data_IF_438594558347
#
_entry.id   IF_438594558347
#
_cell.length_a   1.000
_cell.length_b   1.000
_cell.length_c   1.000
_cell.angle_alpha   90.00
_cell.angle_beta   90.00
_cell.angle_gamma   90.00
#
_symmetry.space_group_name_H-M   'P 1'
#
loop_
_entity.id
_entity.type
_entity.pdbx_description
1 polymer ?
#
# COMPACT_ATOMS: atom_id res chain seq x y z
N UNK A 1 6.92 25.59 10.91
CA UNK A 1 6.31 24.21 11.09
C UNK A 1 7.19 23.46 10.17
N UNK A 2 8.20 22.54 10.95
CA UNK A 2 9.02 21.92 10.61
C UNK A 2 8.47 20.62 10.21
N UNK A 3 8.41 20.42 8.76
CA UNK A 3 7.76 19.43 8.44
C UNK A 3 7.99 17.93 8.85
N UNK A 4 8.07 16.81 9.54
CA UNK A 4 8.45 16.04 10.13
C UNK A 4 9.37 14.99 8.84
N UNK A 5 8.94 15.23 7.46
CA UNK A 5 9.22 14.60 6.45
C UNK A 5 11.07 15.36 6.23
N UNK A 6 11.42 16.72 6.43
CA UNK A 6 12.47 17.75 6.00
C UNK A 6 13.55 17.71 6.95
N UNK A 7 12.70 16.62 8.35
CA UNK A 7 13.70 16.49 9.34
C UNK A 7 13.78 14.94 9.20
N UNK A 8 14.15 14.12 8.41
CA UNK A 8 14.36 12.87 8.08
C UNK A 8 15.87 13.08 7.24
N UNK A 9 16.35 11.47 7.68
CA UNK A 9 17.65 11.73 6.80
C UNK A 9 17.20 11.58 5.14
N UNK A 10 17.72 11.99 4.12
CA UNK A 10 17.40 11.39 2.74
C UNK A 10 17.58 10.11 2.54
N UNK A 11 18.16 9.21 3.29
CA UNK A 11 18.52 7.71 2.99
C UNK A 11 16.86 6.94 3.74
N UNK A 12 17.12 7.70 4.88
CA UNK A 12 15.64 7.74 5.25
C UNK A 12 14.18 7.83 4.54
N UNK A 13 14.35 8.85 3.54
CA UNK A 13 13.22 9.16 2.93
C UNK A 13 13.39 8.41 1.59
N UNK A 14 14.14 8.48 0.97
CA UNK A 14 14.67 7.12 -0.24
C UNK A 14 14.01 6.00 0.57
N UNK A 15 14.65 5.09 1.43
CA UNK A 15 14.25 3.91 1.58
C UNK A 15 12.69 4.13 1.59
N UNK A 16 11.94 5.20 2.65
CA UNK A 16 10.09 5.11 2.82
C UNK A 16 10.04 5.03 1.58
N UNK A 17 10.50 5.94 0.23
CA UNK A 17 9.88 6.16 -0.73
C UNK A 17 10.13 4.68 -1.81
N UNK A 18 10.70 3.90 -1.39
CA UNK A 18 11.15 3.34 -2.30
C UNK A 18 10.08 1.79 -1.75
N UNK A 19 10.27 1.60 -0.15
CA UNK A 19 8.80 1.07 0.26
C UNK A 19 7.36 1.11 -0.21
N UNK A 20 7.57 2.05 -0.29
CA UNK A 20 5.80 2.98 -0.73
C UNK A 20 5.57 2.45 -2.14
N UNK A 21 6.59 2.57 -3.03
CA UNK A 21 6.31 2.40 -4.49
C UNK A 21 6.10 0.72 -4.52
N UNK A 22 6.81 -0.05 -3.64
CA UNK A 22 6.79 -1.30 -3.79
C UNK A 22 5.16 -2.07 -3.25
N UNK A 23 5.24 -1.27 -2.29
CA UNK A 23 3.65 -1.83 -1.82
C UNK A 23 2.40 -1.31 -2.51
N UNK A 24 2.43 -0.05 -3.37
CA UNK A 24 1.71 0.55 -4.05
C UNK A 24 1.68 -0.49 -5.87
N UNK A 25 3.00 -1.07 -5.87
CA UNK A 25 3.06 -1.87 -7.40
C UNK A 25 2.74 -3.41 -6.65
N UNK A 26 2.87 -3.71 -5.84
CA UNK A 26 2.06 -5.16 -5.18
C UNK A 26 0.43 -5.22 -5.29
N UNK A 27 0.11 -3.91 -4.63
CA UNK A 27 -1.30 -3.35 -4.94
C UNK A 27 -1.74 -3.20 -6.12
N UNK A 28 -1.21 -3.02 -6.84
CA UNK A 28 -1.94 -2.68 -8.22
C UNK A 28 -2.16 -4.00 -9.12
N UNK A 29 -0.34 -5.29 -8.92
CA UNK A 29 -0.67 -6.42 -9.50
C UNK A 29 -1.21 -7.24 -8.87
N UNK A 30 -1.97 -7.43 -8.26
CA UNK A 30 -2.87 -8.87 -7.06
C UNK A 30 -3.86 -8.09 -6.33
N UNK A 31 -4.47 -8.55 -5.74
CA UNK A 31 -5.98 -9.06 -5.30
C UNK A 31 -6.71 -7.41 -5.15
N UNK A 32 -5.41 -6.46 -4.57
CA UNK A 32 -6.06 -4.96 -4.68
C UNK A 32 -6.40 -4.36 -5.80
N UNK A 33 -5.82 -4.45 -6.84
CA UNK A 33 -6.11 -3.95 -7.89
C UNK A 33 -7.47 -2.95 -8.16
N UNK A 34 -8.52 -3.91 -8.13
CA UNK A 34 -9.33 -3.46 -7.94
C UNK A 34 -10.18 -2.29 -7.34
N UNK A 35 -9.49 -2.03 -6.06
CA UNK A 35 -9.75 -0.94 -4.89
C UNK A 35 -9.38 0.09 -5.27
N UNK A 36 -7.76 0.49 -5.89
CA UNK A 36 -6.81 1.50 -6.01
C UNK A 36 -7.37 2.52 -7.34
N UNK A 37 -7.96 3.58 -6.65
CA UNK A 37 -7.82 4.71 -7.09
C UNK A 37 -6.86 5.91 -7.18
N UNK A 38 -6.49 6.57 -8.48
CA UNK A 38 -5.85 7.42 -8.76
C UNK A 38 -6.56 8.84 -9.28
N UNK A 39 -6.13 9.80 -8.10
CA UNK A 39 -6.71 11.36 -8.76
C UNK A 39 -5.68 12.12 -7.93
N UNK A 40 -5.01 13.39 -9.05
CA UNK A 40 -4.28 14.07 -8.28
C UNK A 40 -3.12 13.45 -7.47
N UNK A 41 -2.52 12.76 -8.23
CA UNK A 41 -1.40 12.23 -7.50
C UNK A 41 -1.09 11.32 -6.32
N UNK A 42 -2.43 11.44 -6.09
CA UNK A 42 -2.49 10.51 -4.64
C UNK A 42 -3.37 9.10 -5.28
N UNK A 43 -2.81 8.58 -4.42
CA UNK A 43 -3.48 6.82 -4.48
C UNK A 43 -3.99 6.35 -3.25
N UNK A 44 -5.94 5.91 -3.26
CA UNK A 44 -6.44 5.98 -2.29
C UNK A 44 -6.70 4.82 -2.48
N UNK A 45 -7.87 4.48 -1.71
CA UNK A 45 -8.70 2.87 -1.77
C UNK A 45 -9.99 3.40 -1.89
N UNK A 46 -11.18 2.58 -2.74
CA UNK A 46 -12.22 2.81 -2.30
C UNK A 46 -13.07 1.79 -2.50
N UNK A 47 -13.61 1.63 -1.37
CA UNK A 47 -14.76 0.08 -0.98
C UNK A 47 -16.16 1.17 -0.78
N UNK A 48 -16.88 0.30 -1.82
CA UNK A 48 -18.29 0.80 -1.70
C UNK A 48 -18.94 0.47 0.14
N UNK A 49 -19.47 1.30 0.38
CA UNK A 49 -20.15 1.52 1.75
C UNK A 49 -21.43 0.60 2.44
N UNK A 50 -20.82 -0.75 1.79
CA UNK A 50 -21.65 -1.92 2.11
C UNK A 50 -20.81 -3.03 2.71
N UNK A 51 -21.76 -4.12 3.73
CA UNK A 51 -20.98 -4.94 4.57
C UNK A 51 -20.18 -6.06 3.49
N UNK A 52 -20.58 -6.43 2.76
CA UNK A 52 -20.53 -7.51 1.63
C UNK A 52 -18.86 -6.90 0.90
N UNK A 53 -19.12 -6.21 0.54
CA UNK A 53 -17.78 -5.26 -0.13
C UNK A 53 -16.55 -4.65 0.73
N UNK A 54 -16.82 -4.40 2.11
CA UNK A 54 -16.15 -4.44 3.44
C UNK A 54 -15.62 -5.90 3.68
N UNK A 55 -16.33 -6.88 3.84
CA UNK A 55 -16.02 -8.44 3.98
C UNK A 55 -14.83 -8.71 3.36
N UNK A 56 -15.17 -8.40 1.10
CA UNK A 56 -14.88 -9.20 0.39
C UNK A 56 -13.40 -8.49 0.53
N UNK A 57 -13.14 -7.14 0.74
CA UNK A 57 -11.93 -6.73 0.64
C UNK A 57 -11.22 -7.15 2.02
N UNK A 58 -11.39 -7.06 3.07
CA UNK A 58 -10.48 -7.90 4.36
C UNK A 58 -10.45 -9.25 3.81
N UNK A 59 -11.07 -9.87 2.86
CA UNK A 59 -10.53 -11.52 2.51
C UNK A 59 -9.20 -11.12 1.90
N UNK A 60 -9.61 -10.34 0.64
CA UNK A 60 -8.67 -9.84 -0.18
C UNK A 60 -7.36 -9.46 0.12
N UNK A 61 -7.24 -8.45 0.93
CA UNK A 61 -5.99 -7.98 2.01
C UNK A 61 -5.53 -9.04 2.76
N UNK A 62 -6.12 -10.53 3.13
CA UNK A 62 -5.68 -11.69 3.70
C UNK A 62 -4.69 -12.27 2.96
N UNK A 63 -5.64 -12.52 1.10
CA UNK A 63 -5.13 -13.25 0.47
C UNK A 63 -3.60 -12.35 0.51
N UNK A 64 -3.81 -11.30 -0.04
CA UNK A 64 -2.96 -10.44 -0.51
C UNK A 64 -1.51 -10.58 0.02
N UNK A 65 -1.48 -10.57 1.82
CA UNK A 65 -0.52 -10.83 2.52
C UNK A 65 0.14 -11.86 2.50
N UNK A 66 -1.02 -12.93 2.12
CA UNK A 66 -0.15 -14.47 2.34
C UNK A 66 0.52 -14.69 1.02
N UNK A 67 0.17 -14.32 -0.07
CA UNK A 67 0.75 -13.92 -1.26
C UNK A 67 2.56 -12.89 -1.52
N UNK A 68 2.83 -12.35 -0.42
CA UNK A 68 3.72 -12.02 -0.05
C UNK A 68 4.97 -12.74 0.19
N UNK A 69 5.43 -12.94 -0.63
CA UNK A 69 6.64 -14.19 -0.31
C UNK A 69 7.46 -13.19 1.07
N UNK A 70 8.08 -13.78 1.81
CA UNK A 70 9.28 -13.61 2.59
C UNK A 70 9.93 -12.69 2.89
N UNK A 71 10.55 -12.60 1.28
CA UNK A 71 11.25 -11.66 1.08
C UNK A 71 10.74 -10.05 0.80
N UNK A 72 9.63 -10.18 0.48
CA UNK A 72 8.58 -9.39 0.20
C UNK A 72 8.26 -8.33 1.02
N UNK A 73 8.15 -9.33 2.21
CA UNK A 73 7.88 -9.12 3.82
C UNK A 73 8.81 -8.40 4.84
N UNK A 74 10.30 -9.07 4.21
CA UNK A 74 10.88 -8.72 4.77
C UNK A 74 11.80 -7.14 4.75
N UNK A 75 10.93 -6.64 3.06
CA UNK A 75 11.80 -6.01 2.16
C UNK A 75 10.86 -4.62 3.06
N UNK A 76 9.60 -5.45 3.90
CA UNK A 76 8.47 -4.15 4.05
C UNK A 76 9.27 -3.74 6.01
N UNK A 77 9.63 -4.69 6.88
CA UNK A 77 10.25 -4.57 7.72
C UNK A 77 11.51 -3.72 7.83
#
# INVERSE_FOLDING_TARGET
MDNIWDNLDKNVQNTLVEKVRTILRQCKRKQLSNYLKNSEDVWSISITNHWKSRKKFSDDCNCFIHELNQKELFDFI
#
